data_IF_484345381291
#
_entry.id   IF_484345381291
#
_cell.length_a   1.000
_cell.length_b   1.000
_cell.length_c   1.000
_cell.angle_alpha   90.00
_cell.angle_beta   90.00
_cell.angle_gamma   90.00
#
_symmetry.space_group_name_H-M   'P 1'
#
loop_
_entity.id
_entity.type
_entity.pdbx_description
1 polymer ?
#
# COMPACT_ATOMS: atom_id res chain seq x y z
N UNK A 1 -10.33 -12.98 -6.69
CA UNK A 1 -8.45 -12.91 -6.32
C UNK A 1 -7.91 -11.74 -5.62
N UNK A 2 -7.40 -11.85 -4.26
CA UNK A 2 -7.20 -10.87 -3.27
C UNK A 2 -6.24 -9.89 -3.91
N UNK A 3 -6.21 -8.26 -3.70
CA UNK A 3 -5.08 -7.94 -4.25
C UNK A 3 -3.78 -7.30 -3.40
N UNK A 4 -2.67 -7.42 -3.86
CA UNK A 4 -1.97 -6.95 -3.11
C UNK A 4 -1.52 -5.61 -3.65
N UNK A 5 -0.98 -5.12 -2.44
CA UNK A 5 -0.52 -3.59 -2.53
C UNK A 5 1.21 -3.24 -1.83
N UNK A 6 2.02 -2.96 -2.34
CA UNK A 6 3.46 -2.56 -1.96
C UNK A 6 3.15 -1.14 -1.58
N UNK A 7 4.01 -0.66 -0.44
CA UNK A 7 4.11 0.50 0.20
C UNK A 7 5.45 0.76 0.18
N UNK A 8 6.21 1.93 -0.53
CA UNK A 8 7.60 1.81 -0.72
C UNK A 8 7.95 2.36 0.94
N UNK A 9 9.46 1.88 1.15
CA UNK A 9 9.78 2.38 2.26
C UNK A 9 10.32 4.36 2.61
N UNK A 10 10.19 4.74 3.31
CA UNK A 10 10.13 6.08 3.46
C UNK A 10 11.54 7.25 3.01
N UNK A 11 12.54 6.22 3.29
CA UNK A 11 13.35 6.54 2.85
C UNK A 11 13.74 6.52 1.39
N UNK A 12 14.88 7.70 0.69
CA UNK A 12 14.94 7.60 -0.85
C UNK A 12 15.98 6.36 -0.84
N UNK A 13 16.11 5.54 -2.35
CA UNK A 13 16.85 4.18 -2.34
C UNK A 13 17.66 4.95 -3.60
N UNK A 14 18.78 4.65 -3.47
CA UNK A 14 19.73 3.89 -4.78
C UNK A 14 19.00 3.40 -5.74
N UNK A 15 19.00 4.29 -7.50
CA UNK A 15 18.01 3.52 -8.38
C UNK A 15 16.64 2.72 -7.55
N UNK A 16 15.78 3.45 -6.88
CA UNK A 16 14.91 2.69 -6.31
C UNK A 16 13.72 2.68 -7.50
N UNK A 17 13.56 3.27 -8.48
CA UNK A 17 12.36 3.79 -9.78
C UNK A 17 13.11 2.18 -10.52
N UNK A 18 14.20 1.04 -10.31
CA UNK A 18 14.02 -0.22 -11.08
C UNK A 18 13.51 -1.27 -10.08
N UNK A 19 13.55 -0.84 -8.81
CA UNK A 19 12.77 -1.78 -7.72
C UNK A 19 11.32 -1.38 -7.86
N UNK A 20 10.72 0.07 -8.33
CA UNK A 20 9.71 -0.10 -8.21
C UNK A 20 9.21 -0.93 -9.69
N UNK A 21 10.10 -0.47 -10.83
CA UNK A 21 9.51 -0.84 -11.70
C UNK A 21 9.57 -2.58 -11.93
N UNK A 22 10.27 -3.46 -11.49
CA UNK A 22 10.54 -4.79 -11.00
C UNK A 22 9.17 -5.43 -10.28
N UNK A 23 8.65 -4.27 -9.12
CA UNK A 23 7.73 -4.94 -8.57
C UNK A 23 6.33 -4.42 -8.95
N UNK A 24 6.33 -4.06 -9.87
CA UNK A 24 5.25 -3.47 -10.81
C UNK A 24 5.26 -4.39 -11.83
N UNK A 25 5.77 -4.71 -12.46
CA UNK A 25 6.07 -5.59 -13.75
C UNK A 25 5.65 -7.04 -13.19
N UNK A 26 6.03 -7.35 -11.82
CA UNK A 26 5.52 -8.86 -11.55
C UNK A 26 3.90 -9.28 -11.25
N UNK A 27 3.13 -7.96 -11.50
CA UNK A 27 1.51 -7.77 -11.40
C UNK A 27 1.13 -7.18 -9.88
N UNK A 28 1.64 -7.00 -9.44
CA UNK A 28 1.01 -6.82 -8.02
C UNK A 28 0.20 -5.52 -8.68
N UNK A 29 -1.03 -5.32 -7.83
CA UNK A 29 -2.34 -4.28 -8.00
C UNK A 29 -1.98 -2.82 -8.11
N UNK A 30 -1.30 -2.58 -6.90
CA UNK A 30 -1.12 -0.77 -6.68
C UNK A 30 0.40 -0.83 -6.00
N UNK A 31 1.29 0.57 -6.26
CA UNK A 31 2.40 0.98 -5.70
C UNK A 31 2.34 2.02 -4.68
N UNK A 32 1.98 2.36 -3.64
CA UNK A 32 2.41 3.70 -3.13
C UNK A 32 2.97 4.03 -2.91
N UNK A 33 3.66 4.91 -3.28
CA UNK A 33 4.98 5.99 -3.68
C UNK A 33 4.61 6.95 -1.93
N UNK A 34 5.27 6.28 -0.98
CA UNK A 34 5.18 6.84 0.13
C UNK A 34 6.17 7.33 0.24
N UNK A 35 6.90 8.51 0.44
CA UNK A 35 8.53 9.41 1.01
C UNK A 35 8.08 10.46 1.43
N UNK A 36 7.81 11.01 2.79
CA UNK A 36 7.11 12.14 3.76
C UNK A 36 8.39 12.92 3.94
N UNK A 37 9.76 13.02 3.75
CA UNK A 37 10.42 14.07 4.01
C UNK A 37 11.33 14.13 2.39
N UNK A 38 10.57 13.29 1.46
CA UNK A 38 11.01 13.99 -0.08
C UNK A 38 10.59 15.20 -0.61
N UNK A 39 11.49 15.86 -0.91
CA UNK A 39 10.94 17.10 -1.86
C UNK A 39 10.53 17.06 -3.04
N UNK A 40 9.29 17.70 -3.68
CA UNK A 40 8.73 17.74 -5.05
C UNK A 40 10.25 17.07 -6.11
N UNK A 41 11.10 17.72 -6.03
CA UNK A 41 12.32 17.39 -7.10
C UNK A 41 12.76 16.26 -7.03
N UNK A 42 12.44 15.78 -5.37
CA UNK A 42 13.04 14.28 -5.82
C UNK A 42 12.40 12.90 -5.89
N UNK A 43 11.15 13.30 -5.69
CA UNK A 43 9.74 12.72 -6.15
C UNK A 43 9.66 12.78 -7.77
N UNK A 44 9.56 13.54 -8.13
CA UNK A 44 10.04 13.92 -9.65
C UNK A 44 11.01 13.26 -10.68
N UNK A 45 12.36 13.18 -10.00
CA UNK A 45 13.42 12.37 -10.54
C UNK A 45 13.30 10.49 -10.19
N UNK A 46 12.61 10.07 -9.20
CA UNK A 46 11.69 8.87 -9.01
C UNK A 46 10.99 8.50 -9.89
N UNK A 47 9.48 9.37 -10.57
CA UNK A 47 8.82 9.27 -11.10
C UNK A 47 9.13 9.25 -12.93
N UNK A 48 9.71 9.96 -13.11
CA UNK A 48 10.64 10.81 -14.33
C UNK A 48 11.26 9.37 -14.97
N UNK A 49 11.64 8.69 -14.08
CA UNK A 49 12.18 6.77 -14.51
C UNK A 49 11.98 6.03 -14.53
N UNK A 50 10.47 5.71 -14.21
CA UNK A 50 9.56 5.04 -13.99
C UNK A 50 8.70 5.14 -15.18
N UNK A 51 8.76 3.87 -16.32
CA UNK A 51 7.89 3.60 -17.50
C UNK A 51 6.61 4.69 -17.17
N UNK A 52 6.10 5.00 -18.22
CA UNK A 52 4.61 5.53 -17.89
C UNK A 52 3.44 5.31 -17.85
N UNK A 53 3.98 3.24 -18.72
CA UNK A 53 2.98 2.48 -18.79
C UNK A 53 2.00 1.74 -16.68
N UNK A 54 3.26 2.28 -15.92
CA UNK A 54 3.15 1.84 -14.63
C UNK A 54 2.11 3.05 -13.77
N UNK A 55 2.32 4.19 -14.34
CA UNK A 55 1.95 5.50 -13.68
C UNK A 55 0.48 4.94 -13.20
N UNK A 56 -0.28 4.23 -13.93
CA UNK A 56 -1.94 4.38 -13.68
C UNK A 56 -2.14 3.61 -12.00
N UNK A 57 -1.10 2.66 -12.01
CA UNK A 57 -0.87 1.44 -10.60
C UNK A 57 0.27 2.18 -9.63
N UNK A 58 0.35 3.60 -9.17
CA UNK A 58 1.29 4.40 -8.77
C UNK A 58 0.28 5.05 -7.74
N UNK A 59 0.11 5.38 -6.56
CA UNK A 59 -0.53 6.30 -5.83
C UNK A 59 0.23 7.07 -4.90
N UNK A 60 0.37 8.16 -5.13
CA UNK A 60 1.03 9.51 -3.54
C UNK A 60 0.80 9.73 -2.95
N UNK A 61 1.85 9.54 -1.77
CA UNK A 61 1.11 10.00 -0.13
C UNK A 61 1.48 11.37 -0.03
N UNK A 62 2.42 11.89 -0.98
CA UNK A 62 2.89 13.42 -0.48
C UNK A 62 2.91 14.16 -2.01
N UNK A 63 3.01 15.62 -1.67
CA UNK A 63 3.85 15.60 -3.81
C UNK A 63 2.57 15.69 -4.15
N UNK A 64 1.23 15.89 -4.05
CA UNK A 64 0.29 15.67 -4.96
C UNK A 64 0.35 16.46 -5.81
N UNK A 65 0.57 18.01 -6.11
CA UNK A 65 0.71 18.75 -7.23
C UNK A 65 1.71 18.13 -8.37
N UNK A 66 2.34 17.16 -8.44
CA UNK A 66 3.11 16.33 -8.99
C UNK A 66 1.84 15.56 -10.30
N UNK A 67 0.30 15.65 -10.11
CA UNK A 67 -0.67 15.00 -10.92
C UNK A 67 -0.33 15.94 -11.97
N UNK A 68 -0.20 17.08 -11.65
CA UNK A 68 -0.30 18.24 -13.34
C UNK A 68 0.48 17.44 -14.18
N UNK A 69 2.07 17.50 -13.77
CA UNK A 69 3.39 17.04 -14.22
C UNK A 69 2.68 15.43 -14.72
N UNK A 70 2.71 14.41 -14.32
CA UNK A 70 2.67 13.14 -14.05
C UNK A 70 1.15 12.64 -14.48
N UNK A 71 0.52 13.61 -15.57
CA UNK A 71 -1.20 12.80 -15.83
C UNK A 71 -2.15 11.61 -15.69
N UNK A 72 -0.54 10.90 -15.50
CA UNK A 72 -1.23 8.75 -15.40
C UNK A 72 -0.98 8.49 -14.55
N UNK A 73 -0.91 9.60 -12.99
CA UNK A 73 -0.63 8.80 -11.92
C UNK A 73 -2.01 8.45 -11.52
N UNK A 74 -2.40 6.83 -11.15
CA UNK A 74 -3.32 6.46 -10.65
C UNK A 74 -4.28 6.61 -9.61
N UNK A 75 -3.56 7.41 -8.79
CA UNK A 75 -3.95 7.35 -7.44
C UNK A 75 -3.26 8.35 -6.24
N UNK A 76 -4.24 8.91 -5.35
CA UNK A 76 -3.81 9.92 -4.64
C UNK A 76 -3.85 8.88 -2.69
N UNK A 77 -2.97 8.98 -1.98
CA UNK A 77 -3.58 8.57 -0.36
C UNK A 77 -3.24 9.57 0.49
N UNK A 78 -4.61 10.21 0.60
CA UNK A 78 -4.78 11.27 1.26
C UNK A 78 -4.13 10.83 2.88
N UNK A 79 -3.95 11.98 3.68
CA UNK A 79 -2.96 11.74 4.91
C UNK A 79 -3.57 13.21 5.79
N UNK A 80 -3.55 13.43 7.25
CA UNK A 80 -2.98 14.65 7.61
C UNK A 80 -2.14 15.52 7.42
N UNK A 81 -1.19 15.55 6.55
CA UNK A 81 -0.48 16.37 6.23
C UNK A 81 -0.77 16.86 4.14
N UNK A 82 -1.58 16.03 3.66
CA UNK A 82 -1.95 16.58 2.28
C UNK A 82 -3.32 15.59 2.13
N UNK A 83 -4.42 16.55 2.17
CA UNK A 83 -5.67 16.13 2.14
C UNK A 83 -6.50 16.82 0.76
N UNK A 84 -5.93 17.96 0.35
CA UNK A 84 -6.66 18.57 -0.58
C UNK A 84 -6.44 17.89 -1.87
N UNK A 85 -7.46 17.50 -2.90
CA UNK A 85 -7.46 16.97 -3.97
C UNK A 85 -6.91 18.21 -5.52
N UNK A 86 -5.92 17.67 -5.99
CA UNK A 86 -6.08 18.44 -6.74
C UNK A 86 -7.04 18.71 -7.82
N UNK A 87 -7.11 20.00 -8.52
CA UNK A 87 -8.74 20.36 -9.17
C UNK A 87 -8.28 19.43 -10.55
N UNK A 88 -9.08 18.95 -10.79
CA UNK A 88 -9.26 18.05 -12.63
C UNK A 88 -8.49 16.64 -12.16
N UNK A 89 -8.32 15.85 -10.42
CA UNK A 89 -7.91 14.72 -11.06
C UNK A 89 -8.70 13.31 -10.78
N UNK A 90 -8.91 12.56 -11.48
CA UNK A 90 -9.53 11.54 -11.56
C UNK A 90 -9.09 9.99 -11.35
N UNK A 91 -8.23 10.33 -10.63
CA UNK A 91 -7.43 8.63 -10.07
C UNK A 91 -8.11 8.36 -8.60
N UNK A 92 -7.67 7.35 -8.35
CA UNK A 92 -8.49 6.49 -7.28
C UNK A 92 -7.63 7.27 -5.96
N UNK A 93 -8.88 7.37 -4.92
CA UNK A 93 -8.51 8.17 -3.71
C UNK A 93 -8.69 7.42 -2.90
N UNK A 94 -7.81 7.07 -2.02
CA UNK A 94 -7.20 6.30 -0.49
C UNK A 94 -6.96 6.72 0.84
N UNK A 95 -6.98 6.25 1.63
CA UNK A 95 -7.09 6.58 3.25
C UNK A 95 -6.54 5.87 4.48
N UNK A 96 -6.34 5.94 5.22
CA UNK A 96 -5.88 5.08 6.22
C UNK A 96 -6.73 5.39 7.12
N UNK A 97 -7.37 3.81 7.91
CA UNK A 97 -8.12 4.17 9.07
C UNK A 97 -7.52 3.34 9.57
N UNK A 98 -7.95 3.84 11.39
CA UNK A 98 -7.17 2.95 12.67
C UNK A 98 -8.28 2.33 13.58
N UNK A 99 -10.00 2.18 12.56
CA UNK A 99 -10.64 1.99 13.74
C UNK A 99 -12.12 1.28 12.59
N UNK A 100 -12.82 0.60 13.16
CA UNK A 100 -13.73 0.45 12.37
C UNK A 100 -14.63 1.58 11.84
N UNK A 101 -14.65 1.95 13.42
CA UNK A 101 -15.85 3.51 12.86
C UNK A 101 -14.71 4.38 12.15
N UNK A 102 -13.79 4.27 11.78
CA UNK A 102 -13.10 5.62 10.52
C UNK A 102 -13.29 5.19 9.36
N UNK A 103 -13.53 3.48 9.00
CA UNK A 103 -13.97 2.59 8.35
C UNK A 103 -15.42 3.32 7.24
N UNK A 104 -16.12 3.36 8.80
CA UNK A 104 -18.18 3.63 8.08
C UNK A 104 -17.77 4.92 7.76
N UNK A 105 -16.96 6.21 8.62
CA UNK A 105 -16.71 7.13 8.05
C UNK A 105 -16.36 7.68 6.92
N UNK A 106 -15.54 6.66 6.22
CA UNK A 106 -15.25 6.89 5.22
C UNK A 106 -15.38 6.56 3.78
N UNK A 107 -16.87 6.69 3.77
CA UNK A 107 -17.32 5.91 2.64
C UNK A 107 -17.31 7.07 1.04
N UNK A 108 -16.38 7.69 1.10
CA UNK A 108 -16.56 8.23 -0.23
C UNK A 108 -15.11 8.39 -1.05
N UNK A 109 -14.36 7.34 -0.14
CA UNK A 109 -12.83 6.64 -0.63
C UNK A 109 -13.14 5.69 -1.97
N UNK A 110 -12.68 5.58 -2.75
CA UNK A 110 -12.26 4.17 -3.40
C UNK A 110 -11.82 2.86 -2.84
N UNK A 111 -10.84 3.29 -1.79
CA UNK A 111 -10.51 2.21 -0.76
C UNK A 111 -9.75 2.48 0.30
N UNK A 112 -9.86 1.63 1.35
CA UNK A 112 -9.03 2.01 2.46
C UNK A 112 -8.10 1.26 3.25
N UNK A 113 -7.19 1.77 4.10
CA UNK A 113 -6.42 0.79 4.67
C UNK A 113 -6.79 0.66 6.07
N UNK A 114 -7.02 -1.13 6.76
CA UNK A 114 -7.13 -0.83 7.68
C UNK A 114 -5.93 -1.03 9.08
N UNK A 115 -5.33 -0.33 9.75
CA UNK A 115 -4.01 -0.69 10.27
C UNK A 115 -4.08 0.00 11.73
N UNK A 116 -2.96 -0.71 12.69
CA UNK A 116 -2.41 -2.21 12.42
C UNK A 116 -3.33 -2.83 12.60
N UNK A 117 -3.09 -4.12 11.38
CA UNK A 117 -4.39 -5.44 11.99
C UNK A 117 -3.65 -6.93 12.72
N UNK A 118 -1.85 -6.78 12.80
CA UNK A 118 -1.37 -7.26 13.20
C UNK A 118 -0.30 -6.61 14.05
N UNK A 119 0.45 -7.24 15.14
CA UNK A 119 1.38 -6.66 15.51
C UNK A 119 2.58 -6.38 14.82
N UNK A 120 3.69 -5.09 14.85
CA UNK A 120 4.69 -4.83 14.03
C UNK A 120 6.04 -5.46 14.23
N UNK A 121 6.70 -6.43 13.42
CA UNK A 121 7.90 -6.89 14.42
C UNK A 121 9.07 -5.81 13.61
N UNK A 122 8.67 -4.77 13.52
CA UNK A 122 9.56 -3.57 12.91
C UNK A 122 9.37 -2.80 13.97
N UNK A 123 8.52 -2.36 14.92
CA UNK A 123 7.93 -1.51 15.71
C UNK A 123 7.72 -1.55 16.94
N UNK A 124 8.40 -1.83 18.03
CA UNK A 124 8.55 -1.66 19.35
C UNK A 124 7.56 -0.82 19.92
N UNK A 125 6.17 -1.64 20.44
CA UNK A 125 5.07 -0.55 21.40
C UNK A 125 4.02 -0.75 20.28
N UNK A 126 3.78 -1.11 19.08
CA UNK A 126 2.49 -1.17 18.37
C UNK A 126 1.75 -2.63 18.71
N UNK A 127 1.06 -2.52 19.87
CA UNK A 127 0.15 -3.78 19.66
C UNK A 127 -0.55 -3.27 18.37
N UNK A 128 -1.64 -4.77 18.15
CA UNK A 128 -2.41 -4.83 17.64
C UNK A 128 -4.24 -4.13 17.75
N UNK A 129 -4.98 -3.52 17.37
CA UNK A 129 -6.25 -3.09 17.68
C UNK A 129 -6.91 -3.58 17.67
N UNK A 130 -7.18 -5.09 16.84
CA UNK A 130 -7.78 -6.34 16.33
C UNK A 130 -7.96 -7.69 16.97
N UNK A 131 -9.00 -7.80 17.83
CA UNK A 131 -8.68 -8.93 17.54
C UNK A 131 -9.54 -9.76 15.94
N UNK A 132 -9.39 -11.39 15.88
CA UNK A 132 -9.43 -12.01 14.68
C UNK A 132 -10.97 -11.89 14.80
N UNK A 133 -12.04 -12.43 16.03
CA UNK A 133 -13.36 -12.32 15.94
C UNK A 133 -14.06 -10.65 15.73
N UNK A 134 -13.10 -9.70 16.20
CA UNK A 134 -13.83 -8.38 16.28
C UNK A 134 -13.73 -8.30 14.33
N UNK A 135 -12.70 -8.48 13.67
CA UNK A 135 -12.63 -8.33 12.16
C UNK A 135 -13.87 -9.41 11.43
N UNK A 136 -14.18 -10.45 11.87
CA UNK A 136 -14.57 -11.61 11.31
C UNK A 136 -16.47 -11.16 11.39
N UNK A 137 -16.46 -10.47 12.75
CA UNK A 137 -17.99 -9.70 13.19
C UNK A 137 -18.03 -8.08 12.21
N UNK A 138 -16.78 -7.45 11.90
CA UNK A 138 -16.95 -6.27 11.19
C UNK A 138 -16.96 -6.73 9.61
N UNK A 139 -16.25 -7.87 9.12
CA UNK A 139 -16.87 -8.55 7.98
C UNK A 139 -18.22 -8.54 7.88
N UNK A 140 -18.76 -9.93 8.80
CA UNK A 140 -20.39 -9.99 8.45
C UNK A 140 -20.89 -8.81 8.40
N UNK A 141 -20.70 -7.86 9.36
CA UNK A 141 -21.22 -6.41 8.92
C UNK A 141 -21.21 -5.86 7.58
N UNK A 142 -20.58 -6.10 6.90
CA UNK A 142 -19.69 -5.63 5.77
C UNK A 142 -19.67 -4.28 5.64
N UNK A 143 -18.65 -4.01 6.81
CA UNK A 143 -17.75 -3.11 7.22
C UNK A 143 -16.27 -3.35 6.84
N UNK A 144 -15.93 -4.66 6.73
CA UNK A 144 -14.89 -4.87 5.83
C UNK A 144 -15.60 -5.46 4.72
N UNK A 145 -15.14 -5.15 3.74
CA UNK A 145 -15.55 -5.64 2.23
C UNK A 145 -14.57 -5.09 1.19
N UNK A 146 -14.56 -5.08 0.00
CA UNK A 146 -13.28 -5.52 -0.81
C UNK A 146 -12.89 -3.99 -1.41
N UNK A 147 -13.52 -3.60 -0.37
CA UNK A 147 -12.78 -1.75 -0.44
C UNK A 147 -11.56 -1.93 0.75
N UNK A 148 -11.61 -2.42 1.39
CA UNK A 148 -10.47 -2.40 2.64
C UNK A 148 -9.43 -3.11 2.48
N UNK A 149 -8.72 -2.65 2.57
CA UNK A 149 -7.34 -3.64 2.39
C UNK A 149 -6.25 -3.30 4.08
N UNK A 150 -6.11 -5.00 4.49
CA UNK A 150 -5.33 -5.32 5.84
C UNK A 150 -4.08 -4.27 5.22
N UNK A 151 -3.61 -3.89 6.66
CA UNK A 151 -1.73 -3.49 6.58
C UNK A 151 -1.50 -3.47 8.00
N UNK A 152 -0.21 -3.59 8.41
CA UNK A 152 0.23 -3.59 9.54
C UNK A 152 0.95 -4.97 9.94
N UNK A 153 1.87 -5.39 10.28
CA UNK A 153 2.15 -7.00 10.32
C UNK A 153 1.92 -7.85 9.18
N UNK A 154 1.45 -7.36 7.95
CA UNK A 154 1.58 -8.54 6.55
C UNK A 154 2.45 -9.45 6.30
N UNK A 155 2.56 -10.55 6.52
CA UNK A 155 3.53 -11.33 5.81
C UNK A 155 3.09 -12.47 5.41
N UNK A 156 3.56 -13.73 5.13
CA UNK A 156 3.44 -14.93 4.44
C UNK A 156 2.90 -15.40 5.59
N UNK A 157 2.79 -15.51 6.66
CA UNK A 157 2.45 -16.26 7.65
C UNK A 157 0.99 -15.44 8.28
N UNK A 158 0.99 -14.41 8.38
CA UNK A 158 -0.14 -14.01 8.88
C UNK A 158 -1.60 -13.83 7.96
N UNK A 159 -1.03 -13.50 6.33
CA UNK A 159 -1.92 -13.69 5.54
C UNK A 159 -3.03 -14.99 5.53
N UNK A 160 -2.90 -15.89 5.75
CA UNK A 160 -3.46 -16.86 6.11
C UNK A 160 -4.45 -16.87 7.02
N UNK A 161 -4.35 -16.27 8.28
CA UNK A 161 -5.12 -15.37 9.23
C UNK A 161 -6.48 -14.93 8.96
N UNK A 162 -6.12 -14.20 7.74
CA UNK A 162 -7.16 -13.39 7.32
C UNK A 162 -7.65 -13.77 6.60
N UNK A 163 -8.15 -15.20 5.90
CA UNK A 163 -8.95 -16.14 5.13
C UNK A 163 -10.42 -16.04 5.28
N UNK A 164 -11.23 -15.56 6.54
CA UNK A 164 -12.53 -15.44 6.60
C UNK A 164 -13.20 -13.83 6.72
N UNK A 165 -11.69 -13.41 6.57
CA UNK A 165 -12.15 -12.08 6.75
C UNK A 165 -12.20 -11.36 4.74
N UNK A 166 -13.32 -10.35 4.72
CA UNK A 166 -13.88 -9.98 3.38
C UNK A 166 -12.86 -8.49 2.90
N UNK A 167 -11.74 -8.81 3.42
CA UNK A 167 -10.36 -7.92 3.10
C UNK A 167 -10.47 -7.83 1.02
N UNK A 168 -10.43 -7.16 0.95
CA UNK A 168 -10.32 -6.82 -0.99
C UNK A 168 -8.40 -7.25 -1.37
N UNK A 169 -7.58 -7.49 -0.15
CA UNK A 169 -6.55 -7.32 -0.23
C UNK A 169 -5.59 -7.16 0.95
N UNK A 170 -4.38 -7.08 0.71
CA UNK A 170 -3.18 -6.62 1.51
C UNK A 170 -2.36 -5.47 1.24
N UNK A 171 -1.71 -4.47 1.84
CA UNK A 171 -0.78 -4.14 1.86
C UNK A 171 0.44 -4.42 2.52
N UNK A 172 1.27 -4.25 1.77
CA UNK A 172 2.88 -4.86 2.68
C UNK A 172 3.81 -3.76 2.59
N UNK A 173 4.91 -3.43 3.41
CA UNK A 173 5.80 -2.93 3.90
C UNK A 173 7.25 -3.79 4.07
N UNK A 174 7.58 -4.19 5.37
CA UNK A 174 8.33 -4.54 5.67
C UNK A 174 8.85 -6.07 5.35
N UNK A 175 7.50 -6.58 5.23
CA UNK A 175 7.45 -7.97 4.48
C UNK A 175 8.05 -8.19 2.81
N UNK A 176 7.99 -7.43 2.10
CA UNK A 176 8.44 -6.82 0.52
C UNK A 176 9.73 -6.32 0.58
N UNK A 177 9.94 -5.64 0.91
CA UNK A 177 11.32 -4.72 1.15
C UNK A 177 12.24 -4.59 1.79
N UNK A 178 11.88 -5.97 2.95
CA UNK A 178 12.79 -6.60 4.11
C UNK A 178 13.91 -5.27 4.75
N UNK A 179 14.97 -5.71 5.18
CA UNK A 179 15.59 -4.77 6.33
C UNK A 179 16.67 -3.59 5.03
N UNK A 180 16.71 -3.98 4.47
CA UNK A 180 18.13 -3.37 3.50
C UNK A 180 17.36 -3.62 2.01
N UNK A 181 16.48 -3.17 1.46
CA UNK A 181 16.44 -3.06 -0.11
C UNK A 181 17.43 -2.45 -0.66
N UNK A 182 17.88 -3.01 -1.48
CA UNK A 182 18.64 -2.51 -2.72
C UNK A 182 18.57 -3.18 -4.28
N UNK A 183 19.09 -2.45 -5.45
CA UNK A 183 19.16 -3.16 -6.38
C UNK A 183 20.40 -4.58 -6.51
N UNK A 184 21.38 -4.70 -5.65
CA UNK A 184 22.07 -5.48 -5.48
C UNK A 184 21.33 -7.03 -5.25
N UNK A 185 20.18 -6.20 -4.14
CA UNK A 185 19.00 -7.60 -3.50
C UNK A 185 18.05 -7.93 -4.36
N UNK A 186 17.61 -7.26 -5.65
CA UNK A 186 16.34 -7.53 -6.51
C UNK A 186 16.17 -9.01 -6.47
N UNK A 187 16.70 -10.11 -6.66
CA UNK A 187 16.33 -11.69 -6.33
C UNK A 187 15.81 -11.78 -5.23
N UNK A 188 15.92 -11.14 -4.39
CA UNK A 188 15.47 -11.60 -2.99
C UNK A 188 14.26 -10.48 -2.57
N UNK A 189 14.20 -9.21 -3.03
CA UNK A 189 12.76 -9.02 -3.69
C UNK A 189 11.67 -9.56 -4.11
N UNK A 190 12.09 -9.79 -5.47
CA UNK A 190 10.97 -10.98 -6.64
C UNK A 190 10.40 -12.16 -5.77
N UNK A 191 11.64 -12.79 -4.73
CA UNK A 191 11.44 -13.81 -4.51
C UNK A 191 10.30 -13.96 -3.27
N UNK A 192 10.55 -12.49 -2.51
CA UNK A 192 9.79 -12.22 -1.16
C UNK A 192 8.35 -12.11 -1.74
N UNK A 193 8.50 -11.08 -3.40
CA UNK A 193 6.92 -10.46 -3.90
C UNK A 193 6.20 -11.70 -4.26
N UNK A 194 6.99 -12.63 -4.25
CA UNK A 194 6.67 -14.11 -5.13
C UNK A 194 5.62 -15.08 -4.15
N UNK A 195 6.25 -14.97 -2.66
CA UNK A 195 5.79 -16.01 -1.66
C UNK A 195 4.33 -15.15 -1.16
N UNK A 196 4.63 -14.19 -1.20
CA UNK A 196 3.59 -13.15 -1.29
C UNK A 196 2.29 -12.82 -1.74
N UNK A 197 2.61 -13.15 -3.19
CA UNK A 197 1.50 -13.57 -4.03
C UNK A 197 0.99 -14.67 -4.23
N UNK A 198 1.73 -16.14 -4.37
CA UNK A 198 1.43 -17.56 -3.70
C UNK A 198 0.86 -17.66 -2.57
N UNK A 199 0.84 -16.89 -1.40
CA UNK A 199 -0.14 -16.78 -0.31
C UNK A 199 -1.31 -16.25 -0.77
N UNK A 200 -1.72 -14.96 -1.18
CA UNK A 200 -2.65 -14.58 -1.54
C UNK A 200 -3.49 -15.28 -3.06
N UNK A 201 -3.18 -16.11 -3.43
CA UNK A 201 -3.97 -16.94 -4.06
C UNK A 201 -4.58 -18.12 -3.61
N UNK A 202 -4.16 -18.48 -2.66
CA UNK A 202 -4.80 -19.26 -1.54
C UNK A 202 -5.80 -18.89 -0.52
N UNK A 203 -6.08 -17.60 -0.65
CA UNK A 203 -6.99 -16.53 0.43
C UNK A 203 -7.92 -16.92 -0.56
#
# INVERSE_FOLDING_TARGET
MKKLIAITVPQILDDEHLLISSVLEKGIHRLHLRKPEASASEMRNILEKIPVCYHSRISLHDNFSLVEEFPNIGGLHLNRRNSDIPKGFNGQISRSCHSLEEIRNCSNMDYLFLSPIFNSISKEGYESGFTIEELESASDKGIINDKVFALGGIDEKTIPELRSISFGGVAVLGALWGNNPSIHNINELIKRLNDLMICLQQY
#
